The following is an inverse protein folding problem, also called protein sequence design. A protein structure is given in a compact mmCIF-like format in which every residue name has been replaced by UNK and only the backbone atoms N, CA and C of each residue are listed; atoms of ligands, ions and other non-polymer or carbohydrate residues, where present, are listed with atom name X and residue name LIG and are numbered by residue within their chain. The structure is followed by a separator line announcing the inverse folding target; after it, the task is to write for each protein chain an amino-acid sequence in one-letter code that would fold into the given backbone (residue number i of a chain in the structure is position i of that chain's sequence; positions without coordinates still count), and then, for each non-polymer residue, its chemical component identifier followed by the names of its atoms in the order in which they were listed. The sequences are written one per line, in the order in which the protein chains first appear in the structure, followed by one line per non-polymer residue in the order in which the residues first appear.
data_IF_988788375402
#
_entry.id   IF_988788375402
#
_cell.length_a   1.000
_cell.length_b   1.000
_cell.length_c   1.000
_cell.angle_alpha   90.00
_cell.angle_beta   90.00
_cell.angle_gamma   90.00
#
_symmetry.space_group_name_H-M   'P 1'
#
loop_
_entity.id
_entity.type
_entity.pdbx_description
1 polymer ?
#
# COMPACT_ATOMS: atom_id res chain seq x y z
N UNK A 1 -5.50 62.14 6.37
CA UNK A 1 -7.03 60.91 6.26
C UNK A 1 -6.37 59.61 5.69
N UNK A 2 -6.21 59.04 6.41
CA UNK A 2 -5.85 57.48 5.87
C UNK A 2 -5.10 57.14 4.42
N UNK A 3 -3.89 56.34 4.66
CA UNK A 3 -3.24 55.80 3.54
C UNK A 3 -4.12 54.69 3.43
N UNK A 4 -4.65 53.73 2.42
CA UNK A 4 -4.98 52.39 2.09
C UNK A 4 -3.49 52.17 1.80
N UNK A 5 -3.32 51.06 2.80
CA UNK A 5 -2.41 49.96 2.66
C UNK A 5 -2.82 48.72 1.72
N UNK A 6 -2.88 48.41 0.71
CA UNK A 6 -3.57 47.23 0.23
C UNK A 6 -2.45 45.88 0.24
N UNK A 7 -3.29 45.63 0.87
CA UNK A 7 -2.68 43.78 1.79
C UNK A 7 -2.82 43.14 0.17
N UNK A 8 -2.05 42.43 -0.70
CA UNK A 8 -1.95 41.48 -1.20
C UNK A 8 -1.54 39.67 -0.59
N UNK A 9 -2.91 39.75 0.15
CA UNK A 9 -2.89 38.64 0.40
C UNK A 9 -2.14 37.28 -0.58
N UNK A 10 -1.06 37.02 -0.03
CA UNK A 10 -0.44 35.57 -0.81
C UNK A 10 -1.06 34.40 -1.16
N UNK A 11 -2.93 34.28 -1.07
CA UNK A 11 -3.41 33.06 -1.16
C UNK A 11 -2.57 31.93 -1.87
N UNK A 12 -1.97 31.73 -0.97
CA UNK A 12 -1.03 30.39 -1.60
C UNK A 12 -2.03 29.02 -1.79
N UNK A 13 -2.46 29.15 -2.69
CA UNK A 13 -3.45 27.67 -3.41
C UNK A 13 -2.48 26.73 -2.88
N UNK A 14 -3.30 25.96 -2.10
CA UNK A 14 -2.85 24.70 -1.39
C UNK A 14 -2.78 23.68 -2.64
N UNK A 15 -1.75 23.18 -3.07
CA UNK A 15 -1.36 22.23 -4.03
C UNK A 15 -1.93 21.08 -2.93
N UNK A 16 -2.60 20.54 -3.50
CA UNK A 16 -2.49 19.16 -2.78
C UNK A 16 -1.62 18.52 -3.56
N UNK A 17 -1.43 17.25 -2.84
CA UNK A 17 -0.24 16.55 -3.46
C UNK A 17 -0.29 15.45 -4.64
N UNK A 18 -0.88 15.93 -5.81
CA UNK A 18 -0.84 15.94 -7.16
C UNK A 18 0.51 15.54 -7.83
N UNK A 19 1.69 14.51 -7.34
CA UNK A 19 3.02 14.01 -7.44
C UNK A 19 2.49 13.64 -9.34
N UNK A 20 2.18 13.56 -9.79
CA UNK A 20 1.73 13.69 -11.46
C UNK A 20 1.64 12.53 -11.59
N UNK A 21 1.10 11.41 -10.40
CA UNK A 21 0.80 9.61 -11.45
C UNK A 21 -0.39 9.65 -11.46
N UNK A 22 -0.75 8.34 -11.27
CA UNK A 22 -2.12 7.84 -11.25
C UNK A 22 -3.41 8.11 -11.37
N UNK A 23 -2.94 9.44 -12.87
CA UNK A 23 -4.04 9.74 -13.82
C UNK A 23 -5.46 8.93 -14.03
N UNK A 24 -5.19 7.89 -14.51
CA UNK A 24 -5.86 6.52 -14.60
C UNK A 24 -5.28 6.02 -13.36
N UNK A 25 -6.59 4.82 -13.10
CA UNK A 25 -6.27 3.53 -11.91
C UNK A 25 -4.80 3.53 -12.12
N UNK A 26 -4.34 2.48 -11.28
CA UNK A 26 -2.92 1.89 -11.88
C UNK A 26 -3.51 0.54 -12.10
N UNK A 27 -2.84 -0.32 -12.76
CA UNK A 27 -2.93 -1.52 -12.99
C UNK A 27 -1.38 -2.51 -12.66
N UNK A 28 -1.82 -3.35 -12.29
CA UNK A 28 -0.26 -4.58 -11.95
C UNK A 28 -0.95 -5.71 -11.56
N UNK A 29 -0.30 -6.42 -10.90
CA UNK A 29 -0.08 -7.62 -10.42
C UNK A 29 0.94 -7.77 -8.54
N UNK A 30 0.30 -8.30 -8.07
CA UNK A 30 0.65 -8.76 -6.42
C UNK A 30 0.75 -9.93 -6.30
N UNK A 31 2.37 -10.13 -5.42
CA UNK A 31 2.64 -11.60 -5.05
C UNK A 31 1.48 -11.95 -4.29
N UNK A 32 0.57 -11.26 -3.24
CA UNK A 32 0.32 -11.65 -2.07
C UNK A 32 -0.79 -13.44 -2.30
N UNK A 33 -1.49 -12.72 -3.13
CA UNK A 33 -3.09 -13.84 -2.88
C UNK A 33 -2.10 -15.08 -3.45
N UNK A 34 -1.22 -15.03 -4.42
CA UNK A 34 -0.84 -16.34 -4.82
C UNK A 34 0.35 -17.43 -3.53
N UNK A 35 1.29 -16.23 -3.64
CA UNK A 35 2.34 -16.80 -2.63
C UNK A 35 2.48 -16.58 -1.67
N UNK A 36 1.81 -15.51 -0.50
CA UNK A 36 1.52 -15.16 0.20
C UNK A 36 3.33 -14.85 0.67
N UNK A 37 3.76 -15.42 1.45
CA UNK A 37 4.72 -14.95 2.30
C UNK A 37 6.49 -15.63 1.20
N UNK A 38 5.90 -16.36 0.44
CA UNK A 38 6.95 -17.33 -0.35
C UNK A 38 7.42 -16.27 -1.22
N UNK A 39 8.02 -15.27 -1.52
CA UNK A 39 8.50 -14.52 -2.67
C UNK A 39 10.26 -14.92 -2.50
N UNK A 40 10.25 -14.45 -3.85
CA UNK A 40 11.92 -14.84 -4.46
C UNK A 40 12.60 -13.99 -5.20
N UNK A 41 13.18 -13.54 -5.41
CA UNK A 41 14.26 -12.24 -6.74
C UNK A 41 13.74 -13.21 -7.79
N UNK A 42 13.96 -14.61 -8.08
CA UNK A 42 13.38 -15.11 -9.24
C UNK A 42 12.23 -15.37 -9.40
N UNK A 43 11.40 -15.11 -8.35
CA UNK A 43 9.86 -15.70 -9.19
C UNK A 43 9.22 -14.41 -9.01
N UNK A 44 9.97 -13.31 -8.66
CA UNK A 44 9.49 -11.83 -9.01
C UNK A 44 9.67 -11.68 -10.06
N UNK A 45 10.70 -11.79 -11.23
CA UNK A 45 11.07 -11.90 -12.15
C UNK A 45 10.40 -13.04 -13.25
N UNK A 46 10.41 -13.89 -12.24
CA UNK A 46 9.59 -14.82 -13.60
C UNK A 46 7.81 -14.17 -13.70
N UNK A 47 7.50 -13.57 -12.68
CA UNK A 47 6.38 -13.60 -12.89
C UNK A 47 6.10 -11.67 -13.74
N UNK A 48 7.08 -11.35 -13.47
CA UNK A 48 7.31 -9.66 -14.60
C UNK A 48 7.77 -10.18 -16.21
N UNK A 49 8.07 -11.51 -15.93
CA UNK A 49 8.68 -12.72 -17.66
C UNK A 49 7.04 -12.88 -17.81
N UNK A 50 6.80 -13.30 -17.78
CA UNK A 50 4.77 -13.83 -17.78
C UNK A 50 3.90 -13.05 -17.51
N UNK A 51 3.78 -11.60 -17.38
CA UNK A 51 2.50 -10.29 -17.39
C UNK A 51 3.55 -9.97 -18.94
N UNK A 52 4.84 -9.91 -19.60
CA UNK A 52 5.58 -9.42 -20.70
C UNK A 52 4.84 -10.51 -21.99
N UNK A 53 5.05 -12.27 -21.75
CA UNK A 53 5.20 -13.42 -22.59
C UNK A 53 3.38 -13.04 -22.24
N UNK A 54 2.98 -13.01 -21.45
CA UNK A 54 1.40 -12.72 -21.80
C UNK A 54 0.42 -11.73 -22.46
N UNK A 55 1.22 -10.79 -23.09
CA UNK A 55 1.09 -9.49 -23.50
C UNK A 55 0.22 -8.86 -22.39
N UNK A 56 -0.33 -9.22 -20.98
CA UNK A 56 -0.93 -8.35 -20.12
C UNK A 56 -0.13 -6.71 -20.06
N UNK A 57 1.09 -6.93 -20.10
CA UNK A 57 1.78 -5.17 -20.17
C UNK A 57 1.30 -4.50 -21.25
N UNK A 58 0.91 -4.84 -22.58
CA UNK A 58 0.40 -3.97 -23.43
C UNK A 58 -1.29 -4.00 -23.09
N UNK A 59 -2.24 -4.88 -22.77
CA UNK A 59 -3.22 -4.09 -22.36
C UNK A 59 -3.61 -3.03 -21.49
N UNK A 60 -2.23 -2.67 -20.52
CA UNK A 60 -2.25 -1.69 -19.96
C UNK A 60 -2.25 -1.95 -18.30
N UNK A 61 -1.64 -2.88 -18.00
CA UNK A 61 -1.55 -3.55 -16.80
C UNK A 61 -0.28 -2.45 -16.09
N UNK A 62 -0.56 -1.52 -16.39
CA UNK A 62 0.67 0.10 -16.08
C UNK A 62 0.72 0.69 -14.89
N UNK A 63 1.31 1.23 -14.50
CA UNK A 63 1.16 2.14 -13.19
C UNK A 63 2.04 3.51 -13.31
N UNK A 64 0.82 4.20 -13.57
CA UNK A 64 1.59 5.53 -13.93
C UNK A 64 1.20 6.35 -15.10
N UNK A 65 1.73 7.72 -15.22
CA UNK A 65 1.83 8.45 -16.56
C UNK A 65 2.31 7.96 -17.92
N UNK A 66 1.33 8.55 -18.83
CA UNK A 66 1.99 7.45 -19.88
C UNK A 66 2.17 6.51 -20.33
N UNK A 67 1.05 5.65 -21.04
CA UNK A 67 1.41 4.52 -21.52
C UNK A 67 2.82 3.29 -21.41
N UNK A 68 3.46 3.57 -20.49
CA UNK A 68 5.07 2.65 -20.28
C UNK A 68 4.96 2.34 -18.94
N UNK A 69 4.79 1.33 -18.67
CA UNK A 69 5.42 0.13 -17.81
C UNK A 69 4.47 -0.23 -16.87
N UNK A 70 4.12 -1.84 -17.12
CA UNK A 70 3.12 -2.87 -15.68
C UNK A 70 3.85 -2.75 -14.11
N UNK A 71 3.16 -2.88 -12.75
CA UNK A 71 3.62 -2.49 -12.14
C UNK A 71 3.64 -4.28 -11.15
N UNK A 72 4.91 -5.27 -11.26
CA UNK A 72 4.85 -6.32 -10.21
C UNK A 72 5.45 -5.70 -8.38
N UNK A 73 3.91 -5.99 -7.93
CA UNK A 73 4.63 -4.90 -6.58
C UNK A 73 4.88 -6.54 -5.42
N UNK A 74 5.90 -6.40 -4.89
CA UNK A 74 6.40 -7.55 -3.77
C UNK A 74 5.35 -7.24 -2.29
N UNK A 75 4.84 -7.69 -2.17
CA UNK A 75 4.02 -7.24 -1.20
C UNK A 75 3.71 -8.45 0.17
N UNK A 76 3.28 -7.99 1.24
CA UNK A 76 3.24 -8.82 2.43
C UNK A 76 1.95 -8.84 3.05
N UNK A 77 0.90 -9.37 3.20
CA UNK A 77 -0.62 -9.43 3.76
C UNK A 77 -0.51 -10.10 5.23
N UNK A 78 -1.67 -11.15 5.43
CA UNK A 78 -1.92 -11.59 6.91
C UNK A 78 -0.58 -11.90 7.81
N UNK A 79 -0.80 -11.97 9.06
CA UNK A 79 -0.19 -12.10 10.16
C UNK A 79 0.64 -13.86 10.53
N UNK A 80 1.85 -13.78 10.05
CA UNK A 80 2.39 -15.35 9.90
C UNK A 80 4.12 -15.20 10.95
N UNK A 81 3.91 -15.25 11.66
CA UNK A 81 5.59 -14.78 12.81
C UNK A 81 6.92 -15.58 11.59
N UNK A 82 6.60 -16.45 10.58
CA UNK A 82 7.39 -16.72 9.98
C UNK A 82 7.65 -16.92 8.35
N UNK A 83 6.72 -15.71 8.10
CA UNK A 83 6.19 -14.76 7.02
C UNK A 83 7.87 -13.56 6.87
N UNK A 84 8.31 -14.27 6.23
CA UNK A 84 9.39 -13.44 5.82
C UNK A 84 9.55 -13.51 3.95
N UNK A 85 8.56 -12.18 4.11
CA UNK A 85 7.97 -11.73 2.61
C UNK A 85 9.96 -11.00 2.26
N UNK A 86 9.87 -9.52 1.81
CA UNK A 86 10.98 -9.17 0.98
C UNK A 86 12.27 -9.01 2.77
N UNK A 87 11.49 -8.73 3.33
CA UNK A 87 12.26 -7.99 4.65
C UNK A 87 13.23 -8.95 5.16
N UNK A 88 14.34 -8.73 5.87
CA UNK A 88 15.43 -9.07 6.71
C UNK A 88 14.74 -9.40 7.88
N UNK A 89 15.65 -10.34 8.62
CA UNK A 89 14.93 -10.68 10.11
C UNK A 89 14.98 -8.97 11.04
N UNK A 90 15.87 -7.78 10.58
CA UNK A 90 16.03 -6.80 11.48
C UNK A 90 16.17 -5.90 9.91
N UNK A 91 16.27 -4.22 10.76
CA UNK A 91 16.72 -2.79 9.99
C UNK A 91 18.42 -3.14 10.13
N UNK A 92 18.94 -2.65 9.43
CA UNK A 92 20.81 -2.37 9.37
C UNK A 92 21.10 -1.53 11.06
N UNK A 93 22.07 -2.29 11.46
CA UNK A 93 22.15 -2.17 12.87
C UNK A 93 23.38 -0.46 12.62
N UNK A 94 22.79 0.38 13.27
CA UNK A 94 23.59 1.91 13.53
C UNK A 94 22.84 2.72 12.71
N UNK A 95 22.29 2.69 11.21
CA UNK A 95 21.92 3.30 10.36
C UNK A 95 19.87 2.95 10.22
N UNK A 96 19.55 1.80 10.99
CA UNK A 96 18.15 2.44 10.95
C UNK A 96 17.51 2.10 9.06
N UNK A 97 18.21 1.59 8.34
CA UNK A 97 17.62 1.12 7.05
C UNK A 97 17.13 0.05 6.88
N UNK A 98 15.89 -0.26 6.26
CA UNK A 98 15.78 -1.26 5.98
C UNK A 98 16.40 -2.32 4.98
N UNK A 99 16.49 -3.45 5.50
CA UNK A 99 17.08 -4.54 4.75
C UNK A 99 16.34 -5.82 3.80
N UNK A 100 16.57 -6.20 2.91
CA UNK A 100 15.90 -7.30 2.36
C UNK A 100 17.00 -8.67 3.09
N UNK A 101 15.97 -9.61 2.69
CA UNK A 101 16.43 -10.99 2.81
C UNK A 101 17.34 -11.43 2.36
N UNK A 102 18.50 -11.69 2.63
CA UNK A 102 19.98 -12.11 1.33
C UNK A 102 19.38 -13.45 1.05
N UNK A 103 18.86 -14.74 1.61
CA UNK A 103 18.58 -15.89 0.93
C UNK A 103 17.38 -15.80 -0.20
N UNK A 104 16.29 -14.47 0.20
CA UNK A 104 15.53 -14.57 -1.04
C UNK A 104 16.27 -13.79 -2.23
N UNK A 105 16.67 -12.43 -1.59
CA UNK A 105 17.22 -11.55 -2.53
C UNK A 105 18.32 -11.35 -2.46
N UNK A 106 19.38 -12.33 -3.15
CA UNK A 106 20.75 -12.48 -2.94
C UNK A 106 21.44 -11.32 -3.46
N UNK A 107 20.95 -10.97 -4.64
CA UNK A 107 21.72 -9.60 -5.35
C UNK A 107 20.77 -7.78 -4.63
N UNK A 108 20.22 -8.23 -3.90
CA UNK A 108 19.32 -7.25 -3.24
C UNK A 108 18.54 -6.19 -4.06
N UNK A 109 17.41 -5.28 -3.60
CA UNK A 109 16.01 -4.98 -4.19
C UNK A 109 16.69 -4.32 -5.48
N UNK A 110 17.51 -3.83 -5.50
CA UNK A 110 17.93 -2.52 -6.30
C UNK A 110 17.89 -3.26 -7.71
N UNK A 111 18.99 -4.24 -7.82
CA UNK A 111 19.08 -5.50 -8.66
C UNK A 111 17.89 -6.21 -9.24
N UNK A 112 16.79 -6.26 -8.23
CA UNK A 112 15.67 -6.79 -8.82
C UNK A 112 14.98 -5.54 -9.36
N UNK A 113 14.87 -4.31 -9.33
CA UNK A 113 13.92 -3.31 -9.56
C UNK A 113 14.81 -2.86 -11.18
N UNK A 114 16.18 -3.27 -11.27
CA UNK A 114 16.80 -2.95 -12.53
C UNK A 114 16.54 -4.08 -13.63
N UNK A 115 16.69 -5.04 -12.97
CA UNK A 115 15.83 -6.16 -13.91
C UNK A 115 14.51 -6.12 -14.07
N UNK A 116 13.42 -5.91 -13.40
CA UNK A 116 11.95 -5.23 -13.87
C UNK A 116 11.67 -4.06 -14.80
N UNK A 117 12.96 -3.07 -14.64
CA UNK A 117 12.58 -2.54 -15.53
C UNK A 117 13.61 -2.28 -16.59
N UNK A 118 14.41 -3.39 -16.49
CA UNK A 118 15.20 -4.01 -18.19
C UNK A 118 13.74 -4.39 -18.91
N UNK A 119 12.97 -5.22 -18.15
CA UNK A 119 11.03 -6.04 -18.81
C UNK A 119 10.58 -4.79 -19.48
N UNK A 120 10.66 -3.29 -19.09
CA UNK A 120 9.71 -2.31 -19.64
C UNK A 120 8.89 -2.13 -18.32
N UNK A 121 8.58 -3.02 -17.02
CA UNK A 121 8.40 -2.82 -15.80
C UNK A 121 8.31 -1.62 -14.93
N UNK A 122 7.32 -1.75 -14.11
CA UNK A 122 7.60 -1.12 -12.63
C UNK A 122 7.51 -1.88 -11.68
N UNK A 123 8.42 -1.93 -10.34
CA UNK A 123 8.04 -2.52 -9.14
C UNK A 123 8.14 -1.39 -7.96
N UNK A 124 6.72 -2.13 -7.44
CA UNK A 124 6.77 -1.59 -6.27
C UNK A 124 6.91 -2.65 -5.07
N UNK A 125 6.88 -1.74 -3.93
CA UNK A 125 7.30 -2.28 -2.00
C UNK A 125 6.06 -2.11 -1.59
N UNK A 126 6.49 -2.74 -0.37
CA UNK A 126 5.25 -2.78 0.47
C UNK A 126 5.85 -2.66 2.34
N UNK A 127 5.33 -1.70 3.28
CA UNK A 127 5.61 -1.17 4.02
C UNK A 127 4.25 -1.62 5.11
N UNK A 128 4.16 -0.82 6.13
CA UNK A 128 2.97 -0.78 7.66
C UNK A 128 3.38 0.90 7.94
N UNK A 129 2.30 1.68 8.26
CA UNK A 129 2.16 3.06 9.57
C UNK A 129 2.26 2.34 10.60
N UNK A 130 2.87 1.71 10.99
CA UNK A 130 2.98 0.95 12.00
C UNK A 130 4.52 0.48 12.37
N UNK A 131 4.79 0.17 13.73
CA UNK A 131 6.03 -0.35 14.24
C UNK A 131 6.34 -1.99 13.42
N UNK A 132 5.29 -2.48 13.16
CA UNK A 132 5.68 -3.80 12.50
C UNK A 132 4.62 -3.87 11.37
N UNK A 133 4.74 -4.42 9.90
CA UNK A 133 3.78 -4.88 9.15
C UNK A 133 2.99 -6.20 9.73
N UNK A 134 2.03 -6.05 8.63
CA UNK A 134 0.68 -6.77 9.14
C UNK A 134 1.25 -8.48 9.26
N UNK A 135 2.56 -9.24 8.70
CA UNK A 135 3.84 -10.09 8.85
C UNK A 135 4.64 -9.93 9.72
N UNK A 136 4.79 -9.33 11.06
CA UNK A 136 5.69 -8.97 11.81
C UNK A 136 6.62 -8.71 10.94
N UNK A 137 7.31 -8.21 10.34
CA UNK A 137 8.33 -7.48 10.07
C UNK A 137 8.53 -5.95 10.40
N UNK A 138 10.09 -4.80 10.45
CA UNK A 138 9.88 -3.82 10.88
C UNK A 138 8.79 -2.77 10.13
N UNK A 139 7.93 -2.28 10.59
CA UNK A 139 7.64 -1.11 9.94
C UNK A 139 8.07 0.17 10.08
N UNK A 140 7.05 0.73 9.07
CA UNK A 140 7.86 2.14 8.68
C UNK A 140 7.84 3.44 9.59
N UNK A 141 6.70 3.17 10.88
CA UNK A 141 6.48 4.14 11.46
C UNK A 141 8.08 5.00 12.83
N UNK A 142 7.96 6.25 12.00
CA UNK A 142 9.43 7.44 12.67
C UNK A 142 10.42 6.92 12.00
N UNK A 143 10.60 5.77 11.17
CA UNK A 143 11.79 5.57 9.97
C UNK A 143 11.08 6.03 8.82
N UNK A 144 9.99 7.04 8.69
CA UNK A 144 9.35 7.12 6.97
C UNK A 144 10.75 7.74 6.29
N UNK A 145 11.55 8.67 6.64
CA UNK A 145 12.19 9.07 6.08
C UNK A 145 13.40 8.46 5.31
N UNK A 146 13.78 7.61 6.54
CA UNK A 146 14.89 6.37 6.07
C UNK A 146 14.42 5.82 5.15
N UNK A 147 13.25 5.23 5.38
CA UNK A 147 12.60 4.25 4.58
C UNK A 147 12.21 4.82 3.16
N UNK A 148 11.98 5.71 2.92
CA UNK A 148 11.64 6.37 1.56
C UNK A 148 13.35 6.47 0.93
N UNK A 149 13.69 7.36 1.75
CA UNK A 149 15.16 7.41 0.85
C UNK A 149 15.98 5.82 0.40
N UNK A 150 15.96 4.94 0.94
CA UNK A 150 16.07 3.66 0.60
C UNK A 150 15.23 3.01 -0.47
N UNK A 151 13.80 3.16 -0.75
CA UNK A 151 13.41 2.83 -1.78
C UNK A 151 13.85 3.50 -2.90
N UNK A 152 13.27 4.68 -3.05
CA UNK A 152 14.41 5.65 -4.21
C UNK A 152 15.89 5.15 -4.40
N UNK A 153 16.54 4.75 -3.75
CA UNK A 153 17.77 4.36 -3.63
C UNK A 153 17.85 3.47 -4.24
N UNK A 154 16.58 2.35 -4.23
CA UNK A 154 16.33 0.70 -5.07
C UNK A 154 15.83 1.47 -6.24
N UNK A 155 15.72 2.24 -6.26
CA UNK A 155 14.44 2.65 -8.03
C UNK A 155 12.96 1.80 -7.55
N UNK A 156 12.30 2.02 -6.29
CA UNK A 156 11.10 1.65 -6.39
C UNK A 156 10.26 2.76 -6.97
N UNK A 157 9.03 1.98 -7.88
CA UNK A 157 8.04 2.93 -8.33
C UNK A 157 6.67 2.83 -7.59
N UNK A 158 6.36 2.16 -6.77
CA UNK A 158 5.06 2.11 -6.06
C UNK A 158 5.21 1.82 -4.78
N UNK A 159 4.72 2.42 -3.51
CA UNK A 159 4.86 2.02 -2.38
C UNK A 159 2.96 1.52 -1.73
N UNK A 160 2.84 0.10 -1.55
CA UNK A 160 1.70 -0.14 -0.89
C UNK A 160 1.79 -0.02 0.85
N UNK A 161 0.90 0.79 1.14
CA UNK A 161 1.37 1.34 2.83
C UNK A 161 0.25 1.10 3.99
N UNK A 162 0.74 -0.03 4.36
CA UNK A 162 -0.47 -0.57 5.18
C UNK A 162 -0.71 0.05 7.05
N UNK A 163 -1.70 -0.58 7.70
CA UNK A 163 -1.86 0.10 8.56
C UNK A 163 -2.12 -0.92 10.22
N UNK A 164 -1.27 -2.25 9.72
CA UNK A 164 -0.98 -2.84 11.17
C UNK A 164 0.27 -2.60 12.25
N UNK A 165 0.03 -2.42 13.42
CA UNK A 165 0.88 -2.15 14.50
C UNK A 165 1.26 -0.57 14.49
N UNK A 166 -0.30 0.16 14.43
CA UNK A 166 0.21 2.10 14.29
C UNK A 166 0.43 2.32 15.52
N UNK A 167 0.36 1.79 16.93
CA UNK A 167 0.42 2.28 18.32
C UNK A 167 -0.57 3.52 18.52
N UNK A 168 -1.82 2.91 18.23
CA UNK A 168 -3.29 3.80 18.82
C UNK A 168 -3.42 5.11 17.71
N UNK A 169 -2.09 5.26 16.65
CA UNK A 169 -2.22 6.52 16.27
C UNK A 169 -3.15 6.33 15.00
N UNK A 170 -4.53 6.05 15.50
CA UNK A 170 -6.30 6.24 14.51
C UNK A 170 -7.20 6.78 15.83
N UNK A 171 -8.45 6.51 14.55
CA UNK A 171 -9.54 6.75 15.56
C UNK A 171 -9.95 8.16 15.26
N UNK A 172 -9.61 9.40 14.57
CA UNK A 172 -9.77 10.22 14.67
C UNK A 172 -9.44 10.79 12.73
N UNK A 173 -9.68 11.42 11.68
CA UNK A 173 -9.16 11.55 10.65
C UNK A 173 -8.32 12.46 10.67
N UNK A 174 -7.59 12.91 11.37
CA UNK A 174 -6.61 14.10 11.64
C UNK A 174 -5.24 12.78 12.17
N UNK A 175 -5.75 12.43 13.14
CA UNK A 175 -4.14 11.51 13.78
C UNK A 175 -4.06 10.50 12.38
N UNK A 176 -4.42 9.85 12.26
CA UNK A 176 -4.67 9.15 10.47
C UNK A 176 -4.19 9.81 9.59
N UNK A 177 -4.24 10.92 9.31
CA UNK A 177 -4.16 11.99 8.01
C UNK A 177 -2.55 12.36 8.27
N UNK A 178 -2.28 12.27 9.80
CA UNK A 178 -0.47 12.79 9.92
C UNK A 178 0.07 11.72 9.94
N UNK A 179 -0.42 10.69 10.17
CA UNK A 179 1.04 9.39 9.72
C UNK A 179 1.14 9.15 8.66
N UNK A 180 -0.16 9.06 8.14
CA UNK A 180 0.56 8.75 6.56
C UNK A 180 1.25 9.71 5.55
N UNK A 181 0.72 11.41 6.15
CA UNK A 181 1.43 12.64 5.65
C UNK A 181 2.89 12.39 5.66
N UNK A 182 3.15 11.92 6.72
CA UNK A 182 4.75 12.09 7.52
C UNK A 182 5.31 11.28 6.14
N UNK A 183 5.02 9.71 5.77
CA UNK A 183 5.59 8.42 4.40
C UNK A 183 5.22 9.76 3.10
N UNK A 184 4.39 9.87 3.12
CA UNK A 184 3.85 10.92 1.79
C UNK A 184 5.30 12.36 1.57
N UNK A 185 5.05 13.15 2.97
CA UNK A 185 6.17 13.81 2.87
C UNK A 185 7.71 13.20 2.46
N UNK A 186 8.16 12.44 3.15
CA UNK A 186 9.24 11.58 2.98
C UNK A 186 9.17 11.17 1.85
N UNK A 187 8.51 10.81 1.00
CA UNK A 187 8.61 10.47 -0.61
C UNK A 187 8.91 10.94 -1.24
N UNK A 188 8.47 12.37 -1.02
CA UNK A 188 7.92 13.70 -1.91
C UNK A 188 9.55 14.14 -1.40
N UNK A 189 10.22 14.00 -0.35
CA UNK A 189 11.49 14.58 0.03
C UNK A 189 12.96 13.75 -1.08
N UNK A 190 12.27 12.89 -1.52
CA UNK A 190 13.20 11.93 -2.08
C UNK A 190 13.96 12.21 -3.74
N UNK A 191 12.78 13.34 -4.07
CA UNK A 191 12.65 13.49 -5.60
C UNK A 191 12.37 12.61 -7.11
N UNK A 192 12.49 11.11 -6.07
CA UNK A 192 12.08 9.97 -7.64
C UNK A 192 10.07 10.24 -6.80
N UNK A 193 9.41 10.13 -8.27
CA UNK A 193 8.19 9.54 -8.45
C UNK A 193 7.95 8.55 -7.91
N UNK A 194 7.39 8.11 -6.87
CA UNK A 194 6.23 6.74 -6.11
C UNK A 194 5.22 6.84 -6.06
N UNK A 195 4.53 6.19 -6.71
CA UNK A 195 3.34 6.09 -6.61
C UNK A 195 2.63 5.38 -4.99
N UNK A 196 1.28 6.59 -4.46
CA UNK A 196 1.72 6.23 -3.23
C UNK A 196 -0.15 5.75 -2.92
N UNK A 197 -0.05 4.00 -2.56
CA UNK A 197 -0.73 3.66 -2.52
C UNK A 197 -1.31 3.38 -0.66
N UNK A 198 -1.91 4.27 0.05
CA UNK A 198 -2.37 3.91 0.99
C UNK A 198 -3.69 2.65 1.36
N UNK A 199 -3.13 1.90 2.68
CA UNK A 199 -3.95 0.65 2.92
C UNK A 199 -4.03 0.59 4.14
N UNK A 200 -4.86 1.68 4.75
CA UNK A 200 -6.08 1.44 6.04
C UNK A 200 -7.24 1.41 6.28
N UNK A 201 -7.71 0.24 4.64
CA UNK A 201 -8.63 -0.22 5.19
C UNK A 201 -10.52 0.27 4.89
N UNK A 202 -9.80 2.04 4.73
CA UNK A 202 -11.23 2.88 5.01
C UNK A 202 -11.46 3.82 6.32
N UNK A 203 -10.29 3.59 7.44
CA UNK A 203 -10.53 4.09 9.06
C UNK A 203 -10.41 5.64 8.90
N UNK A 204 -11.03 5.53 9.91
CA UNK A 204 -11.24 7.33 9.54
C UNK A 204 -11.43 8.13 8.66
N UNK A 205 -12.36 7.71 7.64
CA UNK A 205 -13.01 7.95 6.41
C UNK A 205 -12.28 8.24 5.33
N UNK A 206 -11.41 8.07 5.32
CA UNK A 206 -10.13 7.88 4.09
C UNK A 206 -9.83 9.01 3.17
N UNK A 207 -11.32 8.37 2.08
CA UNK A 207 -11.77 9.38 1.15
C UNK A 207 -11.86 10.97 1.48
N UNK A 208 -12.07 10.91 2.52
CA UNK A 208 -12.20 12.78 2.91
C UNK A 208 -10.53 13.21 2.74
N UNK A 209 -9.56 12.55 3.15
CA UNK A 209 -8.44 13.20 3.32
C UNK A 209 -7.27 12.57 2.50
N UNK A 210 -6.98 11.36 2.16
CA UNK A 210 -5.96 10.85 1.04
C UNK A 210 -5.59 11.61 0.03
N UNK A 211 -7.11 12.56 -0.45
CA UNK A 211 -6.92 12.70 -1.64
C UNK A 211 -5.68 13.73 -1.67
N UNK A 212 -5.54 14.35 -0.51
CA UNK A 212 -4.33 15.39 -0.49
C UNK A 212 -3.15 15.06 -0.87
N UNK A 213 -3.01 13.76 -0.36
CA UNK A 213 -1.40 13.05 -0.01
C UNK A 213 -1.26 11.58 -0.25
N UNK A 214 -1.96 11.20 -1.43
CA UNK A 214 -2.11 9.53 -1.69
C UNK A 214 -2.86 9.40 -3.15
N UNK A 215 -2.28 8.41 -4.26
CA UNK A 215 -2.64 8.36 -5.03
C UNK A 215 -3.99 7.51 -5.11
N UNK A 216 -4.08 6.90 -4.21
CA UNK A 216 -4.88 5.31 -4.30
C UNK A 216 -4.68 5.40 -2.29
N UNK A 217 -6.24 4.62 -2.02
CA UNK A 217 -6.58 4.52 -0.64
C UNK A 217 -7.50 3.25 -0.62
N UNK A 218 -7.17 2.33 -0.13
CA UNK A 218 -8.45 0.98 0.13
C UNK A 218 -9.03 1.69 1.04
N UNK A 219 -10.53 1.56 0.36
CA UNK A 219 -11.60 2.14 1.11
C UNK A 219 -12.64 0.94 2.23
N UNK A 220 -11.74 -0.67 1.76
CA UNK A 220 -13.06 -1.54 3.08
C UNK A 220 -12.01 -2.54 3.52
N UNK A 221 -11.78 -3.57 4.43
CA UNK A 221 -11.42 -4.45 4.34
C UNK A 221 -11.19 -5.49 3.37
N UNK A 222 -10.31 -6.49 3.49
CA UNK A 222 -9.41 -7.57 2.42
C UNK A 222 -10.52 -8.09 1.60
N UNK A 223 -10.18 -8.28 0.36
CA UNK A 223 -11.04 -8.71 -0.53
C UNK A 223 -11.50 -10.57 -0.67
N UNK A 224 -12.07 -11.16 -0.21
CA UNK A 224 -11.96 -12.42 -0.75
C UNK A 224 -12.66 -13.12 -2.02
N UNK A 225 -11.91 -14.06 -2.53
CA UNK A 225 -12.77 -14.96 -3.56
C UNK A 225 -14.46 -15.32 -3.23
N UNK A 226 -14.65 -14.88 -2.74
CA UNK A 226 -16.58 -14.75 -2.76
C UNK A 226 -17.40 -13.81 -3.37
N UNK A 227 -18.22 -14.09 -4.14
CA UNK A 227 -18.73 -13.34 -5.29
C UNK A 227 -19.68 -12.33 -4.00
N UNK A 228 -20.41 -13.15 -2.96
CA UNK A 228 -21.66 -12.33 -1.91
C UNK A 228 -21.35 -13.47 -0.99
N UNK A 229 -22.20 -12.45 0.35
CA UNK A 229 -22.17 -13.60 1.96
C UNK A 229 -21.56 -12.84 2.92
N UNK A 230 -22.22 -13.10 3.57
CA UNK A 230 -21.65 -12.42 5.15
C UNK A 230 -20.40 -13.19 5.78
N UNK A 231 -19.86 -12.29 6.31
CA UNK A 231 -18.43 -12.61 6.73
C UNK A 231 -18.25 -12.28 8.59
N UNK A 232 -18.22 -13.05 9.54
CA UNK A 232 -17.89 -12.35 10.75
C UNK A 232 -16.89 -11.55 10.64
N UNK A 233 -15.60 -11.77 10.23
CA UNK A 233 -14.22 -11.03 10.01
C UNK A 233 -14.70 -9.59 9.01
N UNK A 234 -15.73 -9.67 8.51
CA UNK A 234 -16.19 -8.29 7.64
C UNK A 234 -17.66 -7.88 8.42
N UNK A 235 -17.91 -7.26 9.06
CA UNK A 235 -19.02 -7.35 10.13
C UNK A 235 -19.81 -6.32 9.68
N UNK A 236 -19.13 -4.83 9.13
CA UNK A 236 -19.49 -3.82 8.63
C UNK A 236 -21.04 -3.84 7.18
N UNK A 237 -21.80 -3.23 7.68
CA UNK A 237 -22.84 -2.74 6.90
C UNK A 237 -23.07 -1.51 5.50
N UNK A 238 -22.01 -0.74 6.24
CA UNK A 238 -21.64 0.34 5.39
C UNK A 238 -20.07 0.67 6.06
N UNK A 239 -19.22 1.61 5.14
CA UNK A 239 -18.05 2.21 4.91
C UNK A 239 -18.28 3.11 6.15
N UNK A 240 -18.94 4.24 5.58
CA UNK A 240 -19.23 5.55 5.98
C UNK A 240 -19.28 5.64 8.01
N UNK A 241 -19.82 4.41 8.56
CA UNK A 241 -19.84 4.37 9.92
C UNK A 241 -18.87 3.36 10.57
N UNK A 242 -18.24 2.45 9.51
CA UNK A 242 -17.46 1.63 9.50
C UNK A 242 -16.53 1.38 10.50
N UNK A 243 -16.56 1.38 11.68
CA UNK A 243 -15.74 1.14 13.35
C UNK A 243 -14.33 0.13 12.93
N UNK A 244 -15.07 -0.74 12.28
CA UNK A 244 -14.03 -2.40 12.12
C UNK A 244 -14.62 -2.88 11.16
N UNK A 245 -13.30 -2.29 10.28
CA UNK A 245 -13.11 -2.51 9.06
C UNK A 245 -12.93 -4.17 8.24
N UNK A 246 -12.25 -4.34 9.56
CA UNK A 246 -12.07 -6.17 9.60
C UNK A 246 -11.66 -6.11 10.85
N UNK A 247 -11.65 -6.76 11.56
CA UNK A 247 -10.93 -7.25 12.97
C UNK A 247 -9.85 -8.37 12.79
N UNK A 248 -8.79 -8.75 13.60
CA UNK A 248 -7.69 -9.80 14.21
C UNK A 248 -7.76 -10.11 14.99
N UNK A 249 -8.32 -11.46 14.98
CA UNK A 249 -8.89 -12.00 16.59
C UNK A 249 -7.32 -12.77 17.12
N UNK A 250 -7.25 -12.49 18.01
CA UNK A 250 -5.89 -12.96 18.79
C UNK A 250 -6.37 -14.41 19.38
N UNK A 251 -6.82 -14.97 18.53
CA UNK A 251 -6.23 -16.89 19.28
C UNK A 251 -5.22 -17.22 19.65
N UNK A 252 -4.89 -17.39 20.24
CA UNK A 252 -3.94 -18.34 21.27
C UNK A 252 -4.40 -19.85 21.26
N UNK A 253 -4.14 -20.89 20.67
CA UNK A 253 -4.42 -21.83 20.79
C UNK A 253 -2.86 -23.09 20.96
N UNK A 254 -2.61 -22.90 22.60
CA UNK A 254 -1.57 -23.37 23.46
C UNK A 254 -0.35 -23.87 22.81
N UNK A 255 0.36 -24.61 23.24
CA UNK A 255 1.50 -24.89 22.83
C UNK A 255 2.07 -25.60 21.48
N UNK A 256 1.05 -25.95 21.05
CA UNK A 256 1.29 -26.63 19.42
C UNK A 256 0.28 -25.59 18.32
N UNK A 257 1.27 -25.38 17.49
CA UNK A 257 0.99 -24.49 16.36
C UNK A 257 -0.14 -25.01 15.38
N UNK A 258 -1.45 -25.30 15.45
CA UNK A 258 -2.22 -25.54 14.41
C UNK A 258 -2.54 -24.52 13.11
N UNK A 259 -2.36 -24.72 12.25
CA UNK A 259 -2.57 -23.49 11.48
C UNK A 259 -4.14 -23.03 11.27
N UNK A 260 -4.46 -21.95 12.43
CA UNK A 260 -5.77 -21.74 12.70
C UNK A 260 -5.86 -20.52 11.31
N UNK A 261 -6.34 -20.99 10.31
CA UNK A 261 -6.89 -19.71 9.61
C UNK A 261 -6.57 -18.28 9.72
N UNK A 262 -5.67 -17.76 9.13
CA UNK A 262 -4.86 -16.44 9.91
C UNK A 262 -6.87 -15.36 9.12
N UNK A 263 -6.69 -15.01 10.50
CA UNK A 263 -7.93 -13.53 10.71
C UNK A 263 -7.60 -12.66 9.31
N UNK A 264 -8.16 -12.63 8.26
CA UNK A 264 -8.12 -11.87 6.91
C UNK A 264 -9.00 -10.92 7.52
N UNK A 265 -9.42 -10.03 6.71
CA UNK A 265 -10.76 -8.87 6.82
C UNK A 265 -11.72 -9.18 5.94
N UNK A 266 -12.09 -10.62 5.81
CA UNK A 266 -12.32 -11.07 4.61
C UNK A 266 -13.87 -10.57 3.77
N UNK A 267 -13.36 -9.80 2.95
CA UNK A 267 -15.03 -8.76 2.70
C UNK A 267 -15.54 -9.54 1.34
N UNK A 268 -16.77 -10.27 0.91
CA UNK A 268 -17.31 -10.38 -0.16
C UNK A 268 -17.12 -9.65 -1.22
N UNK A 269 -17.16 -9.84 -2.68
CA UNK A 269 -17.42 -8.86 -3.85
C UNK A 269 -17.77 -8.00 -3.89
N UNK A 270 -19.52 -8.23 -3.78
CA UNK A 270 -21.17 -7.91 -3.54
C UNK A 270 -20.63 -7.12 -2.02
N UNK A 271 -20.45 -7.01 -1.63
CA UNK A 271 -19.95 -5.87 -0.04
C UNK A 271 -18.91 -5.32 0.03
N UNK A 272 -17.87 -5.50 -0.65
CA UNK A 272 -17.22 -4.16 -1.12
C UNK A 272 -17.32 -3.61 -2.14
N UNK A 273 -18.44 -3.57 -3.08
CA UNK A 273 -19.19 -3.21 -4.16
C UNK A 273 -20.15 -1.95 -3.81
N UNK A 274 -20.67 -2.33 -2.58
CA UNK A 274 -21.69 -1.76 -2.02
C UNK A 274 -21.13 -0.45 -1.15
N UNK A 275 -20.03 -0.96 -0.56
CA UNK A 275 -18.88 0.18 0.67
C UNK A 275 -18.77 1.15 -0.45
N UNK A 276 -18.22 1.07 -1.70
CA UNK A 276 -17.35 1.67 -2.86
C UNK A 276 -18.96 2.68 -3.30
N UNK A 277 -19.94 2.17 -3.63
CA UNK A 277 -21.49 3.05 -4.25
C UNK A 277 -20.90 4.46 -3.87
N UNK A 278 -20.99 4.95 -2.56
CA UNK A 278 -21.13 6.13 -2.22
C UNK A 278 -20.30 7.05 -1.77
N UNK A 279 -18.93 6.34 -2.35
CA UNK A 279 -17.47 6.67 -2.36
C UNK A 279 -17.05 7.38 -3.56
N UNK A 280 -17.48 6.83 -4.82
CA UNK A 280 -17.11 7.39 -6.31
C UNK A 280 -17.04 8.86 -6.49
N UNK A 281 -17.97 9.48 -6.10
CA UNK A 281 -17.78 11.31 -6.30
C UNK A 281 -16.27 11.64 -4.93
N UNK A 282 -15.63 11.14 -4.63
CA UNK A 282 -14.34 11.73 -3.96
C UNK A 282 -13.34 10.96 -4.54
N UNK A 283 -13.06 10.04 -5.96
CA UNK A 283 -12.21 9.85 -6.46
C UNK A 283 -12.03 10.37 -7.57
N UNK A 284 -10.93 10.35 -8.35
CA UNK A 284 -11.09 11.01 -9.92
C UNK A 284 -9.18 10.97 -10.05
N UNK A 285 -8.79 11.86 -11.22
CA UNK A 285 -7.59 11.37 -11.74
C UNK A 285 -6.19 11.88 -10.83
N UNK A 286 -5.58 11.13 -10.48
CA UNK A 286 -4.45 11.37 -9.34
C UNK A 286 -5.15 10.82 -8.39
N UNK A 287 -5.74 10.49 -7.96
CA UNK A 287 -6.91 9.74 -6.76
C UNK A 287 -8.02 8.98 -6.77
N UNK A 288 -7.59 7.57 -6.33
CA UNK A 288 -8.27 6.59 -6.37
C UNK A 288 -8.99 5.56 -5.10
N UNK A 289 -10.47 5.48 -5.14
CA UNK A 289 -10.41 4.56 -4.23
C UNK A 289 -10.26 3.06 -4.70
N UNK A 290 -9.53 2.25 -3.83
CA UNK A 290 -9.27 0.74 -4.03
C UNK A 290 -9.83 0.09 -3.51
N UNK A 291 -10.40 -1.01 -4.22
CA UNK A 291 -11.57 -2.16 -3.43
C UNK A 291 -10.97 -3.57 -3.54
N UNK A 292 -9.48 -3.10 -3.21
CA UNK A 292 -8.15 -4.13 -3.03
C UNK A 292 -8.31 -4.95 -4.19
N UNK A 293 -7.50 -5.94 -4.07
CA UNK A 293 -6.95 -6.40 -5.44
C UNK A 293 -8.18 -7.74 -6.29
N UNK A 294 -7.74 -8.15 -7.56
CA UNK A 294 -9.18 -8.73 -8.22
C UNK A 294 -8.12 -10.32 -8.18
N UNK A 295 -9.68 -11.37 -7.48
CA UNK A 295 -9.58 -13.10 -7.55
C UNK A 295 -9.60 -12.80 -8.59
N UNK A 296 -9.90 -12.65 -9.62
CA UNK A 296 -10.12 -13.43 -11.10
C UNK A 296 -9.28 -14.60 -11.17
#
# INVERSE_FOLDING_TARGET
MLALLSILGLVGSAKAADNGLARTPQMGWNTWNKFACDISENLILSAGKAIVATGLKDLGYNCGYQRTSPCVSMTQGAMHSRCRSWHAASREAGTGKPVADSTRFPNGIKHLSDNIHSLGLKIGIYSSAGLYTCGRRFGSLGYEQIDAKTYAEWEIDYLKYDNCYNEGRHGTPLISYERYANMSRALNATGRPILYSMCNWGEDGTWNWATEIANSWRMSGDIKDTFAGYDDRCPCTSMLDCKLPGYREFKFAGQFCIPIFTLSKDCSVARILDFAAPLGQKAGPGRWNDLDMLEV
#
